data_IF_180636407361
#
_entry.id   IF_180636407361
#
_cell.length_a   1.000
_cell.length_b   1.000
_cell.length_c   1.000
_cell.angle_alpha   90.00
_cell.angle_beta   90.00
_cell.angle_gamma   90.00
#
_symmetry.space_group_name_H-M   'P 1'
#
loop_
_entity.id
_entity.type
_entity.pdbx_description
1 polymer ?
#
# COMPACT_ATOMS: atom_id res chain seq x y z
N UNK A 1 9.37 24.69 9.29
CA UNK A 1 10.12 25.10 9.07
C UNK A 1 10.64 26.06 9.82
N UNK A 2 10.77 26.93 10.34
CA UNK A 2 10.88 28.39 10.90
C UNK A 2 10.71 27.96 12.38
N UNK A 3 9.43 27.17 12.75
CA UNK A 3 8.73 26.54 14.14
C UNK A 3 10.20 25.76 14.51
N UNK A 4 10.70 24.95 13.77
CA UNK A 4 11.26 23.77 14.05
C UNK A 4 13.01 24.45 14.29
N UNK A 5 13.39 25.36 13.66
CA UNK A 5 14.57 25.94 13.52
C UNK A 5 14.43 26.64 14.88
N UNK A 6 13.55 27.45 15.76
CA UNK A 6 13.23 28.71 16.62
C UNK A 6 13.44 27.07 17.94
N UNK A 7 12.81 26.66 17.63
CA UNK A 7 12.55 25.25 19.06
C UNK A 7 14.01 24.50 19.21
N UNK A 8 14.60 24.56 18.29
CA UNK A 8 15.92 24.17 18.51
C UNK A 8 16.91 25.10 19.07
N UNK A 9 17.16 25.91 18.39
CA UNK A 9 17.72 27.63 18.79
C UNK A 9 17.11 27.84 20.75
N UNK A 10 16.25 27.60 21.16
CA UNK A 10 15.67 28.04 22.23
C UNK A 10 16.50 26.47 23.61
N UNK A 11 16.38 25.56 22.86
CA UNK A 11 17.15 24.57 23.63
C UNK A 11 18.35 24.45 23.20
N UNK A 12 19.46 25.26 22.88
CA UNK A 12 20.71 25.67 22.68
C UNK A 12 20.82 26.58 23.20
N UNK A 13 20.23 28.00 23.55
CA UNK A 13 20.86 29.10 23.91
C UNK A 13 19.17 29.66 24.86
N UNK A 14 18.58 29.04 25.59
CA UNK A 14 17.60 29.33 26.25
C UNK A 14 17.57 31.11 26.97
N UNK A 15 18.97 31.46 26.99
CA UNK A 15 18.45 32.78 27.54
C UNK A 15 18.61 34.11 26.73
N UNK A 16 18.70 33.88 25.39
CA UNK A 16 17.97 34.93 24.62
C UNK A 16 16.62 35.27 24.04
N UNK A 17 16.09 35.86 24.63
CA UNK A 17 14.32 36.08 24.23
C UNK A 17 14.00 36.65 22.96
N UNK A 18 15.15 36.84 21.94
CA UNK A 18 14.73 37.22 20.61
C UNK A 18 14.11 35.62 20.01
N UNK A 19 15.03 34.56 20.29
CA UNK A 19 14.34 33.37 20.33
C UNK A 19 12.35 33.11 19.98
N UNK A 20 11.99 33.63 21.45
CA UNK A 20 11.03 33.05 21.87
C UNK A 20 10.36 34.01 21.16
N UNK A 21 10.25 35.20 21.22
CA UNK A 21 9.91 36.38 20.58
C UNK A 21 9.01 35.67 18.98
N UNK A 22 10.17 35.28 18.34
CA UNK A 22 9.87 35.03 17.07
C UNK A 22 9.35 33.83 17.05
N UNK A 23 9.81 32.80 17.58
CA UNK A 23 8.74 31.83 17.81
C UNK A 23 7.19 31.65 17.94
N UNK A 24 7.17 32.49 18.66
CA UNK A 24 5.00 33.56 18.54
C UNK A 24 5.00 34.28 17.83
N UNK A 25 5.71 35.07 17.33
CA UNK A 25 5.29 34.96 15.64
C UNK A 25 5.07 34.33 14.54
N UNK A 26 6.21 33.25 14.76
CA UNK A 26 5.71 32.03 13.70
C UNK A 26 4.50 31.61 13.83
N UNK A 27 4.16 30.94 15.07
CA UNK A 27 3.22 30.13 15.56
C UNK A 27 1.80 30.63 15.31
N UNK A 28 1.85 32.49 15.71
CA UNK A 28 0.77 33.11 15.36
C UNK A 28 0.49 33.40 13.83
N UNK A 29 1.20 33.57 12.79
CA UNK A 29 1.21 34.06 11.44
C UNK A 29 0.86 32.17 10.84
N UNK A 30 1.67 31.11 11.46
CA UNK A 30 0.88 30.09 11.36
C UNK A 30 -0.84 29.77 11.62
N UNK A 31 -0.85 30.12 13.01
CA UNK A 31 -2.38 30.17 13.42
C UNK A 31 -3.16 30.79 12.24
N UNK A 32 -3.19 32.05 11.77
CA UNK A 32 -3.68 32.67 10.57
C UNK A 32 -4.21 31.93 9.04
N UNK A 33 -2.71 31.04 9.23
CA UNK A 33 -2.82 30.41 7.49
C UNK A 33 -3.58 29.25 7.46
N UNK A 34 -3.60 28.38 9.40
CA UNK A 34 -4.57 27.48 8.68
C UNK A 34 -6.15 28.05 9.47
N UNK A 35 -6.30 29.26 10.15
CA UNK A 35 -8.03 29.52 9.88
C UNK A 35 -8.19 29.93 8.32
N UNK A 36 -7.31 30.69 7.91
CA UNK A 36 -7.62 31.11 6.49
C UNK A 36 -7.82 29.99 5.40
N UNK A 37 -6.73 28.80 5.50
CA UNK A 37 -7.12 28.06 4.90
C UNK A 37 -8.77 26.90 5.43
N UNK A 38 -9.05 26.66 6.70
CA UNK A 38 -10.67 26.24 7.34
C UNK A 38 -11.63 26.95 6.77
N UNK A 39 -11.89 28.48 7.03
CA UNK A 39 -12.85 29.24 6.03
C UNK A 39 -12.65 28.67 4.60
N UNK A 40 -11.31 28.49 3.78
CA UNK A 40 -12.02 27.96 2.31
C UNK A 40 -12.34 26.77 2.56
N UNK A 41 -12.51 25.91 3.73
CA UNK A 41 -12.72 24.57 3.57
C UNK A 41 -14.74 24.60 3.77
N UNK A 42 -14.93 25.01 4.17
CA UNK A 42 -16.93 25.28 4.29
C UNK A 42 -17.28 25.57 3.02
N UNK A 43 -17.28 26.33 1.96
CA UNK A 43 -17.49 27.10 0.85
C UNK A 43 -17.03 25.59 -0.75
N UNK A 44 -16.00 25.63 -0.29
CA UNK A 44 -15.40 24.75 -1.62
C UNK A 44 -15.52 23.58 -2.16
N UNK A 45 -16.12 22.87 -0.90
CA UNK A 45 -16.07 21.14 -1.58
C UNK A 45 -17.73 20.60 -2.75
N UNK A 46 -18.38 21.33 -1.69
CA UNK A 46 -19.72 21.23 -2.18
C UNK A 46 -20.47 21.71 -3.94
N UNK A 47 -20.21 22.91 -3.75
CA UNK A 47 -20.58 23.79 -4.97
C UNK A 47 -20.16 23.72 -6.56
N UNK A 48 -18.29 23.10 -5.81
CA UNK A 48 -17.53 22.93 -7.07
C UNK A 48 -18.43 21.81 -7.71
N UNK A 49 -18.82 20.83 -7.14
CA UNK A 49 -18.77 19.51 -8.25
C UNK A 49 -20.61 19.73 -8.22
N UNK A 50 -21.37 20.04 -7.32
CA UNK A 50 -22.89 20.31 -7.39
C UNK A 50 -23.65 21.03 -9.04
N UNK A 51 -22.60 22.03 -9.04
CA UNK A 51 -23.03 23.18 -9.94
C UNK A 51 -22.83 22.56 -11.32
N UNK A 52 -21.79 21.61 -11.84
CA UNK A 52 -21.62 21.19 -13.22
C UNK A 52 -22.43 19.69 -13.10
N UNK A 53 -22.54 18.94 -12.01
CA UNK A 53 -23.21 17.86 -11.72
C UNK A 53 -25.09 18.37 -12.13
N UNK A 54 -25.04 19.42 -11.88
CA UNK A 54 -27.02 19.72 -11.97
C UNK A 54 -26.82 21.02 -13.38
N UNK A 55 -26.29 21.52 -13.54
CA UNK A 55 -25.98 21.30 -15.06
C UNK A 55 -26.06 20.41 -16.13
N UNK A 56 -25.20 19.34 -16.15
CA UNK A 56 -25.50 18.08 -16.94
C UNK A 56 -26.62 17.68 -16.60
N UNK A 57 -27.33 17.70 -15.39
CA UNK A 57 -28.40 16.66 -15.19
C UNK A 57 -29.53 17.34 -15.88
N UNK A 58 -29.97 18.71 -15.98
CA UNK A 58 -30.12 19.86 -16.59
C UNK A 58 -30.33 19.64 -17.84
N UNK A 59 -29.08 19.51 -18.63
CA UNK A 59 -28.73 19.35 -20.14
C UNK A 59 -29.35 17.83 -20.74
N UNK A 60 -29.26 16.67 -19.85
CA UNK A 60 -29.70 15.28 -19.64
C UNK A 60 -31.60 15.89 -19.77
N UNK A 61 -31.94 16.50 -18.83
CA UNK A 61 -33.51 16.64 -18.49
C UNK A 61 -34.04 17.04 -20.39
N UNK A 62 -33.46 17.94 -20.05
CA UNK A 62 -33.81 19.32 -20.84
C UNK A 62 -33.74 17.96 -22.72
N UNK A 63 -32.59 17.51 -23.17
CA UNK A 63 -32.31 16.66 -23.85
C UNK A 63 -33.88 15.57 -24.24
N UNK A 64 -33.72 14.69 -22.62
CA UNK A 64 -35.01 13.98 -22.21
C UNK A 64 -36.37 14.83 -22.43
N UNK A 65 -36.43 15.83 -22.45
CA UNK A 65 -37.97 16.42 -22.74
C UNK A 65 -37.63 16.99 -24.49
N UNK A 66 -36.68 17.11 -24.83
CA UNK A 66 -37.08 17.53 -26.30
C UNK A 66 -36.79 16.07 -26.99
N UNK A 67 -36.46 14.81 -26.48
CA UNK A 67 -36.77 13.64 -27.16
C UNK A 67 -38.73 13.12 -26.96
N UNK A 68 -39.43 13.66 -26.39
CA UNK A 68 -40.64 13.72 -26.34
C UNK A 68 -41.03 13.58 -27.76
N UNK A 69 -42.09 12.47 -27.97
CA UNK A 69 -42.77 11.81 -29.52
C UNK A 69 -42.72 13.07 -30.40
N UNK A 70 -43.11 14.07 -30.19
CA UNK A 70 -43.75 14.84 -31.44
C UNK A 70 -42.79 15.55 -32.47
N UNK A 71 -41.44 15.34 -31.99
CA UNK A 71 -40.48 16.22 -32.55
C UNK A 71 -39.45 14.85 -33.62
N UNK A 72 -39.95 14.03 -33.92
CA UNK A 72 -39.47 12.50 -34.53
C UNK A 72 -39.57 12.67 -35.87
N UNK A 73 -40.48 13.21 -36.54
CA UNK A 73 -41.42 13.85 -38.28
C UNK A 73 -40.33 14.24 -39.25
N UNK A 74 -39.06 14.67 -38.48
CA UNK A 74 -37.59 16.18 -39.07
C UNK A 74 -36.37 15.14 -38.51
N UNK A 75 -35.65 14.39 -39.53
CA UNK A 75 -34.77 13.94 -38.95
C UNK A 75 -33.61 14.92 -39.10
N UNK A 76 -33.96 15.43 -40.18
CA UNK A 76 -33.10 16.45 -40.92
C UNK A 76 -32.67 17.78 -39.80
N UNK A 77 -33.83 17.82 -38.99
CA UNK A 77 -33.58 18.63 -37.77
C UNK A 77 -32.84 18.06 -36.28
N UNK A 78 -32.87 16.45 -36.57
CA UNK A 78 -32.31 16.35 -35.25
C UNK A 78 -30.76 16.27 -35.58
N UNK A 79 -30.58 15.66 -36.42
CA UNK A 79 -28.39 15.22 -36.38
C UNK A 79 -28.12 16.92 -36.05
N UNK A 80 -28.42 18.40 -36.29
CA UNK A 80 -27.46 19.39 -35.69
C UNK A 80 -28.22 19.60 -34.12
N UNK A 81 -29.10 19.14 -33.64
CA UNK A 81 -29.45 19.26 -32.43
C UNK A 81 -28.66 18.06 -31.42
N UNK A 82 -28.82 16.84 -31.86
CA UNK A 82 -27.82 15.95 -31.13
C UNK A 82 -26.28 16.65 -31.21
N UNK A 83 -25.81 17.35 -32.41
CA UNK A 83 -24.73 18.27 -32.65
C UNK A 83 -24.02 18.44 -31.63
N UNK A 84 -25.19 19.82 -31.57
CA UNK A 84 -25.26 20.56 -30.53
C UNK A 84 -24.76 20.33 -29.12
N UNK A 85 -26.01 19.33 -28.81
CA UNK A 85 -25.98 18.17 -27.38
C UNK A 85 -24.18 17.48 -27.27
N UNK A 86 -24.03 17.28 -27.94
CA UNK A 86 -22.60 16.32 -27.67
C UNK A 86 -22.00 17.74 -27.64
N UNK A 87 -21.68 18.50 -28.61
CA UNK A 87 -20.44 19.42 -28.28
C UNK A 87 -21.20 19.91 -26.59
N UNK A 88 -22.43 20.62 -26.51
CA UNK A 88 -22.43 21.02 -25.16
C UNK A 88 -22.06 19.87 -23.62
N UNK A 89 -22.37 18.94 -24.31
CA UNK A 89 -21.97 17.70 -23.26
C UNK A 89 -20.09 17.64 -23.10
N UNK A 90 -19.36 17.53 -24.23
CA UNK A 90 -17.92 17.83 -24.39
C UNK A 90 -17.52 18.95 -23.95
N UNK A 91 -18.35 20.19 -24.27
CA UNK A 91 -17.90 21.55 -23.38
C UNK A 91 -17.91 21.40 -21.91
N UNK A 92 -19.17 20.76 -21.50
CA UNK A 92 -19.10 20.53 -19.78
C UNK A 92 -18.16 19.92 -19.62
N UNK A 93 -17.85 18.66 -19.79
CA UNK A 93 -16.78 17.48 -19.29
C UNK A 93 -14.82 18.57 -19.55
N UNK A 94 -15.16 19.02 -20.42
CA UNK A 94 -13.56 20.08 -20.32
C UNK A 94 -13.57 20.40 -19.67
N UNK A 95 -14.66 21.40 -18.86
CA UNK A 95 -14.48 22.45 -18.03
C UNK A 95 -14.73 21.84 -16.81
N UNK A 96 -15.34 20.88 -16.63
CA UNK A 96 -15.05 19.68 -15.60
C UNK A 96 -13.43 19.52 -15.05
N UNK A 97 -13.15 18.81 -15.92
CA UNK A 97 -11.35 18.70 -16.04
C UNK A 97 -10.88 19.11 -15.83
N UNK A 98 -10.77 20.43 -16.39
CA UNK A 98 -10.69 22.28 -16.30
C UNK A 98 -10.51 22.58 -14.56
N UNK A 99 -11.43 22.04 -14.27
CA UNK A 99 -11.90 22.57 -12.66
C UNK A 99 -11.13 21.66 -11.94
N UNK A 100 -11.53 20.38 -12.20
CA UNK A 100 -10.56 19.24 -11.35
C UNK A 100 -9.21 19.31 -11.43
N UNK A 101 -8.58 19.69 -12.74
CA UNK A 101 -7.09 20.17 -12.54
C UNK A 101 -6.81 21.23 -11.82
N UNK A 102 -7.36 22.40 -11.91
CA UNK A 102 -7.35 23.50 -10.86
C UNK A 102 -7.66 23.29 -9.25
N UNK A 103 -8.60 22.73 -8.92
CA UNK A 103 -8.74 21.90 -7.64
C UNK A 103 -7.73 21.05 -6.98
N UNK A 104 -6.89 19.67 -7.90
CA UNK A 104 -6.04 19.11 -7.76
C UNK A 104 -4.66 19.84 -7.30
N UNK A 105 -4.26 20.68 -8.53
CA UNK A 105 -3.13 21.46 -8.26
C UNK A 105 -3.01 22.61 -6.95
N UNK A 106 -4.45 23.36 -6.55
CA UNK A 106 -4.38 23.65 -5.58
C UNK A 106 -4.45 22.92 -4.45
N UNK A 107 -5.29 21.69 -3.94
CA UNK A 107 -5.28 20.69 -3.06
C UNK A 107 -3.43 20.42 -2.90
N UNK A 108 -2.90 20.05 -4.16
CA UNK A 108 -0.75 19.84 -3.58
C UNK A 108 -0.44 20.57 -2.88
N UNK A 109 -0.77 22.37 -3.13
CA UNK A 109 -0.09 23.32 -2.32
C UNK A 109 -0.26 23.25 -1.00
N UNK A 110 -1.78 22.84 -0.67
CA UNK A 110 -2.44 23.29 0.40
C UNK A 110 -1.72 21.67 1.62
N UNK A 111 -1.42 20.49 0.64
CA UNK A 111 -0.96 19.49 1.45
C UNK A 111 0.57 19.86 1.74
N UNK A 112 1.50 20.25 0.46
CA UNK A 112 2.75 20.84 0.85
C UNK A 112 2.71 21.82 1.68
N UNK A 113 1.98 22.77 2.44
CA UNK A 113 2.30 23.53 3.59
C UNK A 113 1.61 22.64 4.66
N UNK A 114 0.78 21.98 4.85
CA UNK A 114 0.72 21.35 6.38
C UNK A 114 1.39 20.43 6.57
N UNK A 115 2.61 20.02 5.82
CA UNK A 115 3.88 19.70 6.05
C UNK A 115 3.67 18.02 6.41
N UNK A 116 2.48 17.19 6.53
CA UNK A 116 2.71 15.57 6.51
C UNK A 116 3.71 14.84 5.94
N UNK A 117 3.57 15.24 4.48
CA UNK A 117 4.79 14.62 3.67
C UNK A 117 6.37 14.63 3.67
N UNK A 118 6.72 15.68 4.33
CA UNK A 118 8.15 16.22 4.57
C UNK A 118 9.39 14.99 5.68
N UNK A 119 7.95 14.00 6.39
CA UNK A 119 8.51 12.82 6.70
C UNK A 119 9.14 12.08 5.81
N UNK A 120 8.36 11.52 4.97
CA UNK A 120 8.91 10.94 3.73
C UNK A 120 9.23 10.74 2.78
N UNK A 121 9.82 12.09 2.00
CA UNK A 121 10.85 12.40 0.78
C UNK A 121 12.42 12.60 1.64
N UNK A 122 13.06 11.72 1.04
CA UNK A 122 14.41 11.51 1.57
C UNK A 122 15.29 12.40 1.51
N UNK A 123 15.50 13.97 1.85
CA UNK A 123 15.89 14.86 1.62
C UNK A 123 17.22 14.47 2.64
N UNK A 124 18.36 14.49 2.22
CA UNK A 124 19.27 14.35 3.62
C UNK A 124 20.28 15.31 3.90
N UNK A 125 19.02 16.02 4.74
CA UNK A 125 19.51 17.54 5.28
C UNK A 125 21.10 17.05 5.60
N UNK A 126 22.05 18.17 5.10
CA UNK A 126 23.51 18.39 6.05
C UNK A 126 23.23 18.60 7.21
N UNK A 127 23.38 17.36 8.67
CA UNK A 127 23.53 17.68 10.02
C UNK A 127 24.01 19.01 10.41
N UNK A 128 25.18 19.39 10.27
CA UNK A 128 25.61 20.99 10.33
C UNK A 128 24.65 22.07 9.95
N UNK A 129 24.37 22.23 8.80
CA UNK A 129 23.56 23.37 8.41
C UNK A 129 22.25 23.44 8.45
N UNK A 130 21.53 21.76 8.13
CA UNK A 130 19.96 21.72 7.77
C UNK A 130 19.53 22.30 6.55
N UNK A 131 20.53 22.80 5.66
CA UNK A 131 20.06 22.81 4.24
C UNK A 131 19.74 21.87 3.45
N UNK A 132 18.60 21.75 2.80
CA UNK A 132 17.92 20.90 1.69
C UNK A 132 18.02 20.45 0.56
N UNK A 133 19.65 20.89 -0.15
CA UNK A 133 19.69 20.99 -1.16
C UNK A 133 21.25 20.05 -1.46
N UNK A 134 21.40 18.87 -1.53
CA UNK A 134 23.10 18.50 -2.30
C UNK A 134 22.69 17.55 -3.10
N UNK A 135 23.01 17.20 -4.80
CA UNK A 135 22.74 16.27 -5.55
C UNK A 135 23.82 15.60 -5.13
N UNK A 136 23.63 14.19 -5.57
CA UNK A 136 23.92 12.82 -4.85
C UNK A 136 25.76 12.83 -5.38
N UNK A 137 26.81 13.90 -5.14
CA UNK A 137 28.03 13.33 -5.98
C UNK A 137 29.04 14.77 -4.92
N UNK A 138 28.27 15.82 -4.36
CA UNK A 138 28.99 16.75 -4.41
C UNK A 138 29.24 16.50 -2.76
N UNK A 139 30.99 16.51 -2.07
CA UNK A 139 31.46 16.64 -1.13
C UNK A 139 33.09 17.32 -1.01
N UNK A 140 33.35 18.23 -0.43
CA UNK A 140 32.52 18.88 0.94
C UNK A 140 31.31 19.47 0.46
N UNK A 141 30.27 20.03 1.68
CA UNK A 141 29.32 20.54 1.49
C UNK A 141 29.03 22.05 1.48
N UNK A 142 29.48 22.94 0.02
CA UNK A 142 29.75 23.91 -0.09
C UNK A 142 29.33 25.28 0.79
N UNK A 143 28.33 24.96 1.86
CA UNK A 143 27.01 25.84 2.94
C UNK A 143 28.39 26.03 3.94
N UNK A 144 29.29 24.85 4.70
CA UNK A 144 29.79 24.61 5.42
C UNK A 144 31.59 23.61 5.75
N UNK A 145 31.43 23.63 4.28
CA UNK A 145 32.93 22.32 4.53
C UNK A 145 33.32 21.28 5.77
N UNK A 146 31.99 21.10 5.65
CA UNK A 146 32.04 19.96 6.67
C UNK A 146 32.74 18.38 6.43
N UNK A 147 33.86 18.01 7.09
CA UNK A 147 34.36 16.76 6.24
C UNK A 147 33.27 15.67 6.69
N UNK A 148 33.05 14.58 6.24
CA UNK A 148 32.84 13.54 6.07
C UNK A 148 33.28 12.94 7.92
N UNK A 149 32.05 12.59 8.14
CA UNK A 149 32.19 11.75 9.76
C UNK A 149 32.19 10.93 9.40
N UNK A 150 33.64 10.39 10.01
CA UNK A 150 34.09 8.94 9.89
C UNK A 150 33.88 8.10 11.13
N UNK A 151 33.01 6.98 10.86
CA UNK A 151 32.15 6.14 11.57
C UNK A 151 33.38 5.53 12.82
N UNK A 152 33.67 6.32 13.92
CA UNK A 152 34.64 5.57 14.69
C UNK A 152 33.90 3.85 15.04
N UNK A 153 34.46 2.75 15.57
CA UNK A 153 34.27 1.70 15.82
C UNK A 153 33.53 1.56 17.72
N UNK A 154 32.38 0.85 17.64
CA UNK A 154 32.21 1.62 18.85
C UNK A 154 32.63 0.50 19.86
N UNK A 155 33.85 0.51 20.19
CA UNK A 155 34.48 -0.38 21.49
C UNK A 155 35.93 0.19 22.03
N UNK A 156 35.81 1.06 22.50
CA UNK A 156 36.32 2.23 23.91
C UNK A 156 35.91 3.09 24.54
N UNK A 157 35.30 2.58 25.42
CA UNK A 157 34.78 3.68 26.44
C UNK A 157 34.35 2.63 27.83
N UNK A 158 34.40 2.72 28.87
CA UNK A 158 34.79 2.60 30.20
C UNK A 158 35.68 2.11 31.05
N UNK A 159 36.51 2.50 31.72
CA UNK A 159 37.99 2.35 32.73
C UNK A 159 37.19 4.10 33.16
N UNK A 160 36.76 4.02 34.31
CA UNK A 160 36.33 5.34 35.47
C UNK A 160 36.74 4.51 36.83
N UNK A 161 37.12 5.35 37.44
CA UNK A 161 37.75 4.87 38.41
C UNK A 161 37.02 4.97 40.31
N UNK A 162 37.07 4.23 41.15
CA UNK A 162 36.77 3.78 42.42
C UNK A 162 36.31 4.73 42.99
N UNK A 163 35.80 4.75 44.18
CA UNK A 163 35.86 6.12 45.32
C UNK A 163 34.37 5.54 46.45
N UNK A 164 35.10 5.28 47.54
CA UNK A 164 34.42 4.94 48.73
C UNK A 164 33.74 5.74 49.87
N UNK A 165 32.94 5.76 50.41
CA UNK A 165 32.27 6.40 51.62
C UNK A 165 31.12 6.32 51.50
N UNK A 166 30.64 5.20 52.80
CA UNK A 166 30.48 4.89 54.05
C UNK A 166 29.73 6.23 54.24
N UNK A 167 28.43 6.08 54.96
CA UNK A 167 28.04 6.24 56.33
C UNK A 167 26.40 5.45 56.78
N UNK A 168 26.04 5.61 58.19
CA UNK A 168 24.83 4.91 58.32
C UNK A 168 23.68 4.74 58.78
N UNK A 169 22.82 4.43 58.99
CA UNK A 169 21.38 3.91 59.36
C UNK A 169 20.87 5.11 59.92
N UNK A 170 19.61 5.34 60.20
CA UNK A 170 18.64 5.98 61.48
C UNK A 170 17.23 5.61 61.35
N UNK A 171 16.25 4.78 62.26
CA UNK A 171 15.72 4.92 61.85
C UNK A 171 14.70 5.80 62.41
N UNK A 172 13.02 5.79 61.57
CA UNK A 172 11.84 6.48 62.44
C UNK A 172 10.48 6.50 61.81
N UNK A 173 9.28 6.34 62.92
CA UNK A 173 8.15 6.43 62.76
C UNK A 173 7.74 6.66 64.12
N UNK A 174 6.35 7.35 63.84
CA UNK A 174 5.11 8.09 62.83
C UNK A 174 5.15 9.21 63.91
N UNK A 175 3.92 10.05 63.40
CA UNK A 175 2.37 9.38 63.72
C UNK A 175 1.22 9.90 63.14
N UNK A 176 0.51 8.95 62.85
CA UNK A 176 -0.97 9.24 62.93
C UNK A 176 -2.13 10.34 61.58
N UNK A 177 -3.19 10.37 60.70
CA UNK A 177 -4.28 10.73 61.02
C UNK A 177 -5.10 10.04 60.74
N UNK A 178 -6.70 10.12 61.01
CA UNK A 178 -7.75 8.46 61.34
C UNK A 178 -8.78 9.20 60.23
N UNK A 179 -8.90 7.41 60.36
CA UNK A 179 -10.22 7.18 59.84
C UNK A 179 -10.86 7.93 58.45
N UNK A 180 -11.94 6.63 58.03
CA UNK A 180 -13.24 6.69 57.52
C UNK A 180 -13.80 5.53 57.18
N UNK A 181 -14.46 4.59 57.62
CA UNK A 181 -14.66 3.08 58.03
C UNK A 181 -16.10 3.12 56.66
N UNK A 182 -15.77 1.56 55.89
CA UNK A 182 -17.23 0.85 55.39
C UNK A 182 -16.64 -0.26 55.59
N UNK A 183 -18.17 -1.34 56.07
CA UNK A 183 -17.86 -2.53 56.77
C UNK A 183 -18.40 -3.57 55.66
N UNK A 184 -17.35 -4.59 55.62
CA UNK A 184 -18.41 -6.30 55.18
C UNK A 184 -17.15 -7.20 55.73
N UNK A 185 -17.91 -8.02 56.06
CA UNK A 185 -17.22 -9.42 56.08
C UNK A 185 -17.48 -10.32 54.97
N UNK A 186 -16.92 -11.41 54.74
CA UNK A 186 -16.49 -12.48 55.83
C UNK A 186 -15.54 -14.27 54.48
N UNK A 187 -15.52 -14.80 55.05
CA UNK A 187 -14.72 -14.90 56.25
C UNK A 187 -13.73 -16.42 55.50
N UNK A 188 -12.29 -16.79 56.05
CA UNK A 188 -12.11 -18.02 56.83
C UNK A 188 -11.73 -19.38 55.24
N UNK A 189 -10.83 -20.26 55.27
CA UNK A 189 -9.29 -20.35 56.25
C UNK A 189 -8.32 -21.70 55.70
N UNK A 190 -7.73 -22.17 55.56
CA UNK A 190 -6.51 -22.26 54.80
C UNK A 190 -6.23 -24.00 55.16
N UNK A 191 -4.72 -24.05 54.40
CA UNK A 191 -3.96 -25.46 54.13
C UNK A 191 -2.66 -25.29 54.24
N UNK A 192 -1.50 -25.55 55.01
CA UNK A 192 -0.41 -25.51 55.41
C UNK A 192 0.27 -26.45 55.04
N UNK A 193 2.08 -26.75 55.14
CA UNK A 193 3.18 -27.53 54.75
C UNK A 193 3.72 -27.55 54.16
N UNK A 194 4.98 -26.96 54.14
CA UNK A 194 5.88 -27.79 54.20
C UNK A 194 7.02 -28.75 53.34
N UNK A 195 8.28 -28.45 52.68
CA UNK A 195 9.15 -29.74 53.46
C UNK A 195 10.58 -28.72 52.80
N UNK A 196 11.51 -28.86 53.26
CA UNK A 196 12.92 -28.45 53.71
C UNK A 196 13.92 -29.90 52.51
N UNK A 197 14.82 -29.91 51.84
CA UNK A 197 16.27 -30.47 52.31
C UNK A 197 17.37 -30.35 51.27
N UNK A 198 18.44 -29.89 51.76
CA UNK A 198 19.75 -29.17 51.36
C UNK A 198 20.35 -30.80 50.69
N UNK A 199 21.29 -30.27 49.76
CA UNK A 199 22.45 -31.26 49.44
C UNK A 199 23.49 -30.74 49.41
N UNK A 200 24.51 -30.52 50.09
CA UNK A 200 25.80 -29.99 50.29
C UNK A 200 27.00 -31.14 49.35
N UNK A 201 28.43 -31.27 49.17
CA UNK A 201 29.39 -31.49 49.75
C UNK A 201 29.71 -32.94 48.58
N UNK A 202 30.62 -33.88 47.67
CA UNK A 202 32.17 -33.72 48.37
C UNK A 202 33.51 -33.51 47.25
N UNK A 203 34.22 -34.10 47.51
CA UNK A 203 35.82 -34.48 46.52
C UNK A 203 35.87 -35.84 46.51
N UNK A 204 36.88 -36.24 45.22
CA UNK A 204 38.37 -37.00 45.76
C UNK A 204 38.88 -36.76 44.50
N UNK A 205 40.11 -36.91 44.72
CA UNK A 205 41.12 -37.43 44.12
C UNK A 205 42.14 -38.73 44.51
N UNK A 206 42.15 -39.86 43.75
CA UNK A 206 43.70 -40.53 44.20
C UNK A 206 44.67 -40.67 42.85
N UNK A 207 45.92 -40.76 43.97
CA UNK A 207 46.90 -41.19 42.99
C UNK A 207 47.41 -42.66 42.82
N UNK A 208 47.92 -43.14 41.85
CA UNK A 208 48.77 -44.19 41.63
C UNK A 208 49.69 -44.41 40.01
N UNK A 209 51.03 -44.74 40.70
CA UNK A 209 52.10 -44.56 39.88
C UNK A 209 52.30 -46.57 39.04
N UNK A 210 52.44 -46.58 37.93
CA UNK A 210 53.56 -47.56 37.47
C UNK A 210 53.88 -47.80 35.91
N UNK A 211 55.41 -48.03 36.22
CA UNK A 211 56.37 -48.34 35.15
C UNK A 211 56.13 -48.28 33.48
N UNK A 212 56.76 -47.78 32.62
CA UNK A 212 57.81 -47.81 32.20
C UNK A 212 57.07 -49.12 31.21
N UNK A 213 57.60 -49.05 29.32
CA UNK A 213 58.12 -49.59 28.57
C UNK A 213 58.42 -48.68 27.67
N UNK A 214 59.62 -49.39 27.01
CA UNK A 214 60.51 -48.80 25.94
C UNK A 214 59.98 -49.25 24.28
N UNK A 215 59.65 -48.28 23.30
CA UNK A 215 60.01 -49.16 22.06
C UNK A 215 60.35 -47.58 20.83
N UNK A 216 61.17 -47.88 19.45
CA UNK A 216 61.17 -46.73 18.81
C UNK A 216 60.80 -45.48 18.39
N UNK A 217 61.68 -44.40 18.17
CA UNK A 217 61.66 -43.38 17.89
C UNK A 217 61.18 -43.57 16.03
N UNK A 218 60.45 -42.72 16.00
CA UNK A 218 59.54 -42.61 14.35
C UNK A 218 59.42 -41.35 14.29
N UNK A 219 60.16 -40.80 13.13
CA UNK A 219 60.08 -39.37 12.67
C UNK A 219 59.17 -38.20 12.91
N UNK A 220 59.08 -37.10 13.63
CA UNK A 220 58.52 -36.18 14.16
C UNK A 220 56.93 -36.16 13.85
N UNK A 221 55.98 -36.97 15.09
CA UNK A 221 54.84 -36.48 15.11
C UNK A 221 54.37 -35.12 15.44
N UNK A 222 53.68 -33.83 14.07
CA UNK A 222 53.46 -32.82 14.40
C UNK A 222 52.41 -32.90 15.71
N UNK A 223 52.52 -32.03 16.60
CA UNK A 223 51.78 -31.70 17.48
C UNK A 223 50.52 -30.44 17.27
N UNK A 224 49.28 -31.25 17.02
CA UNK A 224 48.57 -30.11 16.70
C UNK A 224 47.39 -29.37 17.71
N UNK A 225 47.19 -28.03 17.38
CA UNK A 225 46.05 -28.13 18.58
C UNK A 225 44.84 -26.97 18.08
N UNK A 226 43.55 -27.15 18.85
CA UNK A 226 42.34 -26.64 17.78
C UNK A 226 42.51 -25.18 18.19
N UNK A 227 41.87 -24.55 16.94
CA UNK A 227 41.76 -23.14 16.99
C UNK A 227 40.90 -22.34 17.67
N UNK A 228 39.82 -23.41 18.31
CA UNK A 228 38.79 -22.90 19.34
C UNK A 228 38.70 -23.20 20.39
N UNK A 229 39.60 -24.16 20.70
CA UNK A 229 39.44 -24.25 22.59
C UNK A 229 41.14 -24.78 22.91
N UNK A 230 42.08 -24.21 22.19
CA UNK A 230 43.49 -24.60 22.74
C UNK A 230 44.24 -26.03 22.80
N UNK A 231 43.23 -26.91 22.67
CA UNK A 231 43.54 -27.91 23.30
C UNK A 231 44.25 -28.91 22.70
N UNK A 232 44.95 -30.03 22.31
CA UNK A 232 45.83 -30.83 21.52
C UNK A 232 45.17 -31.53 20.72
N UNK A 233 45.04 -31.51 19.72
CA UNK A 233 43.79 -32.62 18.82
C UNK A 233 44.79 -34.13 18.31
N UNK A 234 44.45 -35.11 18.87
CA UNK A 234 45.31 -35.86 18.22
C UNK A 234 44.77 -36.68 16.82
N UNK A 235 46.07 -36.78 16.30
CA UNK A 235 46.61 -36.40 15.00
C UNK A 235 45.50 -37.52 14.05
N UNK A 236 44.99 -37.08 12.80
CA UNK A 236 43.88 -38.24 12.56
C UNK A 236 42.20 -37.24 12.95
N UNK A 237 42.02 -37.22 13.93
CA UNK A 237 40.54 -37.17 14.80
C UNK A 237 40.01 -36.22 13.35
N UNK A 238 38.75 -35.96 13.06
CA UNK A 238 37.61 -35.57 12.47
C UNK A 238 36.90 -34.19 12.97
N UNK A 239 37.02 -34.28 14.53
CA UNK A 239 36.43 -33.44 15.01
C UNK A 239 37.48 -32.84 16.58
N UNK A 240 37.59 -31.94 17.36
CA UNK A 240 38.38 -32.37 18.32
C UNK A 240 37.46 -32.41 19.15
N UNK A 241 37.87 -33.30 20.35
CA UNK A 241 37.43 -34.56 21.13
C UNK A 241 37.15 -33.52 21.93
N UNK A 242 37.25 -32.35 22.44
CA UNK A 242 37.04 -31.33 23.42
C UNK A 242 35.80 -30.25 23.01
N UNK A 243 35.79 -29.88 22.39
CA UNK A 243 34.75 -29.19 21.48
C UNK A 243 33.82 -29.47 20.43
N UNK A 244 33.94 -30.64 19.95
CA UNK A 244 33.10 -30.90 18.95
C UNK A 244 33.69 -30.45 17.23
N UNK A 245 34.22 -28.99 17.26
CA UNK A 245 34.31 -28.48 16.09
C UNK A 245 35.23 -29.70 15.07
N UNK A 246 34.78 -29.09 14.01
CA UNK A 246 35.46 -30.27 12.85
C UNK A 246 36.96 -29.84 12.63
N UNK A 247 37.76 -30.82 12.86
CA UNK A 247 39.37 -30.70 11.54
C UNK A 247 39.38 -30.25 10.46
N UNK A 248 39.48 -29.73 9.89
CA UNK A 248 39.66 -29.12 8.22
C UNK A 248 40.82 -30.00 8.01
N UNK A 249 41.49 -30.97 8.08
CA UNK A 249 42.52 -32.03 7.84
C UNK A 249 41.86 -33.62 7.07
N UNK A 250 41.07 -33.86 7.29
CA UNK A 250 40.88 -35.21 7.05
C UNK A 250 39.35 -35.26 5.79
N UNK A 251 40.54 -35.48 4.71
CA UNK A 251 39.87 -35.99 3.00
C UNK A 251 40.72 -35.19 1.95
N UNK A 252 41.61 -36.65 2.10
CA UNK A 252 42.51 -35.81 0.64
C UNK A 252 41.87 -36.88 -0.35
N UNK A 253 41.10 -36.38 -0.57
CA UNK A 253 40.33 -36.81 -1.26
C UNK A 253 39.54 -36.22 -3.00
N UNK A 254 40.23 -36.07 -4.65
CA UNK A 254 39.85 -34.62 -4.73
C UNK A 254 38.52 -34.50 -5.42
N UNK A 255 37.42 -35.26 -5.55
CA UNK A 255 36.22 -34.87 -5.66
C UNK A 255 37.01 -32.99 -6.13
N UNK A 256 36.06 -32.77 -7.17
CA UNK A 256 35.63 -31.42 -7.42
C UNK A 256 34.59 -30.84 -7.19
N UNK A 257 34.94 -30.32 -5.61
CA UNK A 257 34.04 -29.44 -5.08
C UNK A 257 33.42 -28.29 -6.13
N UNK A 258 32.71 -28.08 -7.10
CA UNK A 258 32.52 -26.63 -7.29
C UNK A 258 31.91 -25.45 -6.12
N UNK A 259 32.72 -24.63 -6.48
CA UNK A 259 32.74 -23.74 -5.44
C UNK A 259 31.12 -23.43 -4.86
N UNK A 260 31.05 -23.67 -3.51
CA UNK A 260 29.61 -23.70 -2.66
C UNK A 260 29.20 -21.95 -3.34
N UNK A 261 28.56 -21.47 -3.67
CA UNK A 261 28.18 -20.21 -3.97
C UNK A 261 27.84 -19.58 -2.77
N UNK A 262 28.29 -18.16 -2.50
CA UNK A 262 28.44 -17.66 -0.91
C UNK A 262 26.65 -17.41 -1.29
N UNK A 263 25.58 -17.70 -0.08
CA UNK A 263 23.98 -17.83 -0.03
C UNK A 263 23.57 -15.92 -0.02
N UNK A 264 23.31 -15.53 -0.86
CA UNK A 264 23.28 -14.03 -0.30
C UNK A 264 22.01 -14.29 0.65
N UNK A 265 22.35 -13.39 1.31
CA UNK A 265 21.52 -13.67 2.92
C UNK A 265 20.61 -12.54 2.93
N UNK A 266 19.14 -13.34 2.59
CA UNK A 266 18.33 -12.33 2.27
C UNK A 266 17.88 -11.34 3.85
N UNK A 267 17.57 -10.18 3.95
CA UNK A 267 16.50 -9.67 5.26
C UNK A 267 15.51 -8.88 4.28
N UNK A 268 14.77 -8.82 5.21
CA UNK A 268 13.38 -8.03 5.92
C UNK A 268 13.15 -6.89 5.33
N UNK A 269 12.49 -6.21 4.09
CA UNK A 269 12.57 -4.82 3.54
C UNK A 269 12.14 -3.70 4.66
N UNK A 270 11.38 -4.69 5.85
CA UNK A 270 10.32 -3.63 6.65
C UNK A 270 11.12 -3.87 7.90
N UNK A 271 11.34 -4.93 8.70
CA UNK A 271 11.56 -5.26 10.21
C UNK A 271 13.50 -5.30 10.19
N UNK A 272 14.06 -5.13 8.56
CA UNK A 272 15.56 -5.46 8.70
C UNK A 272 16.30 -6.80 9.45
N UNK A 273 15.28 -7.63 9.84
CA UNK A 273 15.84 -9.21 10.11
C UNK A 273 15.97 -9.94 8.87
N UNK A 274 16.63 -10.94 9.35
CA UNK A 274 17.57 -11.69 8.32
C UNK A 274 16.49 -13.42 7.86
N UNK A 275 16.34 -13.25 6.48
CA UNK A 275 14.91 -14.36 6.24
C UNK A 275 15.34 -15.56 5.88
N UNK A 276 14.73 -16.72 6.02
CA UNK A 276 15.03 -17.70 5.02
C UNK A 276 14.86 -17.55 3.56
N UNK A 277 15.87 -18.28 3.07
CA UNK A 277 16.05 -18.02 1.47
C UNK A 277 15.14 -18.84 1.08
N UNK A 278 13.90 -19.47 1.64
CA UNK A 278 12.53 -19.89 1.01
C UNK A 278 11.70 -19.48 1.69
N UNK A 279 11.42 -18.16 2.99
CA UNK A 279 10.44 -17.27 3.60
C UNK A 279 9.50 -16.80 2.71
N UNK A 280 8.18 -17.72 2.07
CA UNK A 280 7.74 -16.67 1.40
C UNK A 280 6.77 -15.14 2.44
N UNK A 281 6.67 -15.67 3.55
CA UNK A 281 6.72 -14.29 4.49
C UNK A 281 7.99 -14.50 5.55
N UNK A 282 7.83 -13.40 6.14
CA UNK A 282 8.62 -12.51 7.32
C UNK A 282 8.01 -13.45 8.70
N UNK A 283 8.91 -14.20 9.43
CA UNK A 283 8.33 -14.84 10.48
C UNK A 283 8.16 -13.37 11.84
N UNK A 284 9.13 -12.53 11.40
CA UNK A 284 8.91 -11.70 12.34
C UNK A 284 7.65 -10.42 12.35
N UNK A 285 7.76 -10.08 11.03
CA UNK A 285 6.54 -8.63 10.87
C UNK A 285 5.36 -9.45 9.96
N UNK A 286 5.54 -10.53 9.42
CA UNK A 286 4.01 -10.88 8.71
C UNK A 286 3.68 -10.36 7.22
N UNK A 287 4.88 -9.56 6.74
CA UNK A 287 4.94 -9.04 5.32
C UNK A 287 5.33 -10.02 4.12
N UNK A 288 4.89 -10.46 3.33
CA UNK A 288 5.14 -11.20 2.25
C UNK A 288 6.75 -10.80 1.89
N UNK A 289 7.58 -11.60 1.66
CA UNK A 289 9.01 -10.91 0.83
C UNK A 289 8.88 -11.23 -0.51
N UNK A 290 8.10 -11.50 -1.22
CA UNK A 290 7.94 -10.79 -3.01
C UNK A 290 8.94 -11.78 -3.68
N UNK A 291 9.46 -12.94 -3.00
CA UNK A 291 10.53 -13.83 -4.18
C UNK A 291 10.43 -15.21 -3.92
N UNK A 292 9.05 -15.56 -4.51
CA UNK A 292 8.99 -17.42 -5.01
C UNK A 292 10.34 -17.59 -5.67
N UNK A 293 11.22 -18.10 -5.33
CA UNK A 293 12.40 -18.86 -6.28
C UNK A 293 11.83 -20.01 -6.85
N UNK A 294 10.87 -20.14 -7.30
CA UNK A 294 10.65 -21.12 -8.09
C UNK A 294 11.69 -21.34 -9.43
N UNK A 295 12.85 -21.91 -9.54
CA UNK A 295 14.14 -21.18 -10.45
C UNK A 295 13.42 -21.83 -11.62
N UNK A 296 11.95 -21.28 -12.92
CA UNK A 296 12.74 -21.43 -14.32
C UNK A 296 12.78 -20.23 -14.82
N UNK A 297 13.81 -19.86 -16.15
CA UNK A 297 13.90 -19.08 -16.64
C UNK A 297 12.51 -18.95 -17.49
N UNK A 298 11.85 -18.57 -16.81
CA UNK A 298 10.29 -17.48 -17.95
C UNK A 298 11.23 -16.21 -18.50
N UNK A 299 11.48 -16.16 -19.56
CA UNK A 299 11.58 -15.04 -20.40
C UNK A 299 11.23 -13.66 -19.76
N UNK A 300 11.63 -12.48 -19.51
CA UNK A 300 10.84 -11.36 -19.72
C UNK A 300 10.30 -10.98 -20.48
N UNK A 301 9.14 -12.01 -21.22
CA UNK A 301 7.95 -11.83 -21.34
C UNK A 301 7.03 -10.88 -20.05
N UNK A 302 6.37 -9.76 -20.67
CA UNK A 302 5.84 -9.36 -19.83
C UNK A 302 4.92 -9.72 -18.92
N UNK A 303 5.10 -10.11 -17.83
CA UNK A 303 3.89 -10.31 -16.83
C UNK A 303 3.44 -9.22 -16.92
N UNK A 304 2.31 -9.16 -17.79
CA UNK A 304 1.37 -7.72 -17.84
C UNK A 304 0.09 -8.15 -16.46
N UNK A 305 0.23 -7.28 -15.67
CA UNK A 305 -0.49 -7.76 -14.06
C UNK A 305 -1.92 -8.30 -14.65
N UNK A 306 -1.96 -8.83 -14.34
CA UNK A 306 -3.17 -10.18 -14.96
C UNK A 306 -4.52 -8.87 -14.22
N UNK A 307 -4.18 -8.21 -13.44
CA UNK A 307 -5.62 -7.19 -12.71
C UNK A 307 -5.85 -6.32 -13.71
N UNK A 308 -5.02 -5.65 -14.96
CA UNK A 308 -5.11 -4.64 -15.52
C UNK A 308 -6.17 -5.57 -16.74
N UNK A 309 -5.78 -6.28 -17.08
CA UNK A 309 -6.58 -6.65 -18.58
C UNK A 309 -7.81 -7.25 -18.17
N UNK A 310 -8.61 -6.99 -17.22
CA UNK A 310 -10.30 -7.52 -17.06
C UNK A 310 -10.56 -5.53 -17.16
N UNK A 311 -10.10 -4.51 -16.53
CA UNK A 311 -10.07 -3.30 -17.12
C UNK A 311 -10.34 -3.06 -18.77
N UNK A 312 -9.43 -3.59 -19.49
CA UNK A 312 -9.27 -2.92 -20.47
C UNK A 312 -10.45 -3.85 -21.38
N UNK A 313 -10.77 -5.39 -21.21
CA UNK A 313 -11.63 -6.37 -21.70
C UNK A 313 -13.08 -5.84 -21.73
N UNK A 314 -12.95 -5.49 -19.92
CA UNK A 314 -14.65 -4.92 -19.70
C UNK A 314 -15.15 -3.15 -20.37
N UNK A 315 -13.76 -2.87 -21.28
CA UNK A 315 -14.32 -1.55 -21.76
C UNK A 315 -13.87 -1.65 -23.29
N UNK A 316 -13.74 -2.66 -23.32
CA UNK A 316 -13.69 -3.05 -24.73
C UNK A 316 -15.22 -3.70 -25.46
N UNK A 317 -15.67 -4.48 -24.50
CA UNK A 317 -16.92 -5.09 -24.91
C UNK A 317 -18.16 -4.54 -25.14
N UNK A 318 -18.43 -3.34 -24.39
CA UNK A 318 -19.76 -2.47 -25.03
C UNK A 318 -19.10 -1.77 -26.29
N UNK A 319 -17.91 -1.20 -26.39
CA UNK A 319 -17.65 -0.94 -28.15
C UNK A 319 -17.66 -2.02 -29.09
N UNK A 320 -17.25 -3.54 -28.82
CA UNK A 320 -17.45 -4.77 -29.97
C UNK A 320 -18.69 -4.90 -29.89
N UNK A 321 -19.73 -4.64 -28.91
CA UNK A 321 -20.96 -4.79 -28.73
C UNK A 321 -21.92 -4.04 -29.82
N UNK A 322 -21.87 -2.72 -29.62
CA UNK A 322 -21.79 -1.34 -30.21
C UNK A 322 -22.04 -1.62 -31.38
N UNK A 323 -20.39 -1.89 -32.02
CA UNK A 323 -19.75 -2.18 -33.53
C UNK A 323 -20.61 -3.31 -34.12
N UNK A 324 -20.93 -4.86 -33.23
CA UNK A 324 -21.85 -5.56 -33.93
C UNK A 324 -23.27 -5.40 -33.90
N UNK A 325 -23.84 -4.66 -33.19
CA UNK A 325 -25.08 -3.58 -33.65
C UNK A 325 -25.30 -3.04 -34.97
N UNK A 326 -24.06 -2.10 -35.08
CA UNK A 326 -24.88 -1.02 -36.40
C UNK A 326 -24.36 -2.16 -37.38
N UNK A 327 -23.43 -2.64 -37.74
CA UNK A 327 -22.84 -3.48 -38.64
C UNK A 327 -24.07 -5.37 -38.59
N UNK A 328 -23.80 -5.79 -37.81
CA UNK A 328 -25.08 -6.78 -37.78
C UNK A 328 -26.36 -6.67 -37.94
N UNK A 329 -27.01 -6.29 -36.88
CA UNK A 329 -28.27 -5.56 -36.88
C UNK A 329 -28.68 -4.85 -37.39
N UNK A 330 -28.12 -4.00 -38.07
CA UNK A 330 -28.10 -2.62 -39.09
C UNK A 330 -28.26 -3.75 -40.42
N UNK A 331 -27.81 -4.56 -40.62
CA UNK A 331 -27.64 -5.46 -41.88
C UNK A 331 -29.08 -6.59 -41.81
N UNK A 332 -30.03 -7.02 -40.61
CA UNK A 332 -30.77 -8.02 -40.75
C UNK A 332 -32.11 -7.42 -41.27
N UNK A 333 -32.86 -8.18 -42.59
CA UNK A 333 -34.05 -7.73 -42.33
C UNK A 333 -34.89 -7.78 -41.56
N UNK A 334 -35.99 -7.08 -41.56
CA UNK A 334 -37.06 -7.38 -40.63
C UNK A 334 -38.05 -8.58 -40.03
N UNK A 335 -37.98 -9.40 -41.35
CA UNK A 335 -38.47 -10.45 -40.62
C UNK A 335 -37.67 -11.60 -39.75
N UNK A 336 -35.96 -11.02 -39.36
CA UNK A 336 -35.24 -11.81 -38.59
C UNK A 336 -35.53 -11.40 -37.44
N UNK A 337 -36.78 -10.48 -36.72
CA UNK A 337 -37.04 -10.03 -35.45
C UNK A 337 -35.73 -9.25 -35.25
N UNK A 338 -35.43 -7.72 -35.84
CA UNK A 338 -33.64 -7.45 -35.50
C UNK A 338 -34.01 -6.67 -33.74
N UNK A 339 -35.43 -6.52 -33.70
CA UNK A 339 -35.33 -5.90 -31.83
C UNK A 339 -34.91 -6.74 -30.93
N UNK A 340 -35.50 -8.15 -30.69
CA UNK A 340 -35.06 -8.30 -29.69
C UNK A 340 -33.73 -9.38 -29.68
N UNK A 341 -32.63 -9.46 -31.23
CA UNK A 341 -31.54 -9.48 -31.14
C UNK A 341 -30.63 -8.33 -30.52
N UNK A 342 -31.13 -7.00 -30.88
CA UNK A 342 -30.66 -6.04 -30.24
C UNK A 342 -30.67 -6.09 -29.42
N UNK A 343 -32.28 -6.33 -28.52
CA UNK A 343 -32.12 -6.29 -26.59
C UNK A 343 -31.28 -7.60 -26.07
N UNK A 344 -31.40 -8.54 -26.94
CA UNK A 344 -30.83 -9.72 -26.07
C UNK A 344 -29.28 -9.35 -26.16
N UNK A 345 -29.07 -8.62 -27.51
CA UNK A 345 -27.04 -8.56 -27.28
C UNK A 345 -26.70 -7.21 -26.34
N UNK A 346 -28.08 -6.23 -26.44
CA UNK A 346 -27.53 -5.12 -25.15
C UNK A 346 -27.10 -5.51 -23.35
N UNK A 347 -28.41 -6.53 -23.63
CA UNK A 347 -28.80 -7.49 -21.62
C UNK A 347 -27.74 -8.31 -21.67
N UNK A 348 -26.74 -9.08 -22.45
CA UNK A 348 -25.83 -9.98 -22.70
C UNK A 348 -24.60 -9.13 -22.24
N UNK A 349 -23.97 -7.47 -22.88
CA UNK A 349 -23.46 -7.17 -23.03
C UNK A 349 -23.56 -6.21 -21.46
N UNK A 350 -24.49 -6.18 -20.63
CA UNK A 350 -24.60 -5.46 -19.43
C UNK A 350 -24.07 -6.54 -18.69
N UNK A 351 -24.27 -8.08 -19.09
CA UNK A 351 -24.48 -9.06 -17.48
C UNK A 351 -23.02 -9.37 -17.24
N UNK A 352 -22.14 -9.48 -19.09
CA UNK A 352 -21.23 -9.53 -19.01
C UNK A 352 -19.95 -8.80 -18.57
N UNK A 353 -20.24 -7.44 -18.65
CA UNK A 353 -19.41 -6.59 -18.42
C UNK A 353 -19.65 -6.60 -16.58
N UNK A 354 -20.93 -6.51 -16.37
CA UNK A 354 -21.05 -6.65 -14.81
C UNK A 354 -20.53 -7.37 -14.02
N UNK A 355 -20.10 -9.39 -14.70
CA UNK A 355 -19.88 -10.06 -14.28
C UNK A 355 -18.17 -10.05 -14.09
N UNK A 356 -17.29 -9.56 -15.41
CA UNK A 356 -15.67 -8.60 -15.75
C UNK A 356 -15.41 -7.67 -14.03
N UNK A 357 -16.59 -6.88 -14.09
CA UNK A 357 -16.83 -6.00 -12.94
C UNK A 357 -16.72 -6.82 -11.69
N UNK A 358 -17.44 -7.82 -11.11
CA UNK A 358 -17.47 -8.56 -10.00
C UNK A 358 -16.04 -9.58 -9.89
N UNK A 359 -16.09 -10.16 -10.83
CA UNK A 359 -14.54 -10.58 -10.79
C UNK A 359 -13.11 -10.09 -10.39
N UNK A 360 -13.00 -9.11 -11.17
CA UNK A 360 -12.10 -7.80 -10.63
C UNK A 360 -12.14 -7.44 -9.30
N UNK A 361 -13.28 -7.09 -8.77
CA UNK A 361 -13.60 -6.65 -7.76
C UNK A 361 -13.18 -7.62 -6.70
N UNK A 362 -13.24 -9.03 -7.32
CA UNK A 362 -12.70 -9.92 -6.03
C UNK A 362 -11.28 -10.14 -6.02
N UNK A 363 -10.93 -10.25 -6.99
CA UNK A 363 -9.26 -9.72 -7.40
C UNK A 363 -8.65 -9.35 -6.62
N UNK A 364 -8.88 -8.09 -6.81
CA UNK A 364 -8.20 -6.45 -5.74
C UNK A 364 -8.44 -6.70 -3.94
N UNK A 365 -9.57 -8.02 -3.83
CA UNK A 365 -9.93 -7.50 -2.84
C UNK A 365 -10.85 -6.88 -2.01
N UNK A 366 -11.63 -6.11 -3.20
CA UNK A 366 -12.70 -4.88 -2.71
C UNK A 366 -13.78 -5.21 -2.30
N UNK A 367 -14.27 -5.01 -0.94
CA UNK A 367 -15.30 -5.61 0.28
C UNK A 367 -14.48 -6.44 1.11
N UNK A 368 -12.98 -7.09 0.99
CA UNK A 368 -12.60 -7.84 1.66
C UNK A 368 -12.49 -7.60 3.53
N UNK A 369 -11.96 -8.46 4.12
CA UNK A 369 -12.42 -7.79 5.92
C UNK A 369 -11.17 -6.88 6.19
N UNK A 370 -9.90 -6.86 5.30
CA UNK A 370 -8.95 -5.97 5.11
C UNK A 370 -9.69 -4.49 4.58
N UNK A 371 -10.40 -4.35 3.48
CA UNK A 371 -10.76 -3.43 2.57
C UNK A 371 -11.76 -2.58 3.56
N UNK A 372 -11.26 -1.94 4.76
CA UNK A 372 -11.53 -0.76 5.35
C UNK A 372 -11.78 0.96 4.75
N UNK A 373 -12.87 1.69 4.85
CA UNK A 373 -13.11 2.52 5.17
C UNK A 373 -12.12 3.28 6.44
N UNK A 374 -11.73 4.67 6.08
CA UNK A 374 -11.18 5.36 6.82
C UNK A 374 -11.90 5.79 8.58
N UNK A 375 -13.41 5.34 8.59
CA UNK A 375 -14.47 5.05 9.28
C UNK A 375 -14.81 3.65 9.79
N UNK A 376 -13.47 2.83 9.42
CA UNK A 376 -13.37 1.37 10.10
C UNK A 376 -14.56 0.32 9.59
N UNK A 377 -15.86 0.75 8.63
CA UNK A 377 -16.88 0.81 8.10
C UNK A 377 -16.11 -0.03 6.50
N UNK A 378 -16.49 -1.39 6.31
CA UNK A 378 -16.18 -2.46 5.19
C UNK A 378 -16.57 -1.45 4.23
N UNK A 379 -16.27 -2.23 3.07
CA UNK A 379 -16.86 -1.41 1.17
C UNK A 379 -17.38 -2.41 1.09
N UNK A 380 -18.17 -2.34 -0.13
CA UNK A 380 -18.94 -2.87 -1.01
C UNK A 380 -18.10 -4.05 -1.63
N UNK A 381 -18.39 -5.28 -1.84
CA UNK A 381 -17.98 -5.95 -1.89
C UNK A 381 -18.45 -6.58 -3.51
N UNK A 382 -17.94 -7.94 -4.15
CA UNK A 382 -17.94 -8.19 -5.72
C UNK A 382 -19.65 -8.50 -5.54
N UNK A 383 -20.03 -9.02 -5.17
CA UNK A 383 -21.87 -9.19 -5.30
C UNK A 383 -22.75 -7.77 -5.10
N UNK A 384 -22.01 -6.81 -4.61
CA UNK A 384 -22.88 -5.42 -4.40
C UNK A 384 -22.48 -4.58 -6.15
N UNK A 385 -21.15 -5.18 -6.23
CA UNK A 385 -20.63 -4.25 -7.69
C UNK A 385 -21.69 -5.40 -8.70
N UNK A 386 -21.95 -6.28 -8.80
CA UNK A 386 -22.23 -7.08 -9.60
C UNK A 386 -24.07 -6.31 -9.64
N UNK A 387 -24.45 -6.64 -8.36
CA UNK A 387 -25.77 -6.23 -8.35
C UNK A 387 -26.44 -4.37 -8.95
N UNK A 388 -25.20 -3.98 -8.23
CA UNK A 388 -25.13 -2.32 -8.95
C UNK A 388 -25.28 -1.91 -10.57
N UNK A 389 -24.08 -2.63 -11.26
CA UNK A 389 -23.75 -3.05 -12.27
C UNK A 389 -25.38 -3.59 -13.00
N UNK A 390 -25.81 -4.29 -12.70
CA UNK A 390 -27.38 -4.46 -13.54
C UNK A 390 -28.07 -3.65 -13.19
N UNK A 391 -28.25 -3.39 -12.10
CA UNK A 391 -29.35 -2.05 -11.99
C UNK A 391 -28.83 -1.01 -12.48
N UNK A 392 -27.51 -0.36 -12.55
CA UNK A 392 -27.64 1.25 -12.53
C UNK A 392 -26.24 0.92 -13.89
N UNK A 393 -25.98 0.64 -14.72
CA UNK A 393 -24.96 -0.14 -15.37
C UNK A 393 -24.43 1.03 -15.91
N UNK A 394 -25.05 2.50 -16.38
CA UNK A 394 -24.15 3.77 -16.88
C UNK A 394 -23.41 4.10 -15.74
N UNK A 395 -24.06 4.00 -15.01
CA UNK A 395 -23.63 4.61 -13.08
C UNK A 395 -22.25 4.18 -12.85
N UNK A 396 -22.86 2.62 -12.43
CA UNK A 396 -21.83 1.72 -12.01
C UNK A 396 -20.62 1.29 -12.73
N UNK A 397 -20.60 1.57 -14.02
CA UNK A 397 -19.25 1.04 -14.44
C UNK A 397 -18.38 1.67 -14.51
N UNK A 398 -18.94 3.12 -14.81
CA UNK A 398 -18.09 4.48 -15.01
C UNK A 398 -17.69 4.69 -13.60
N UNK A 399 -18.27 4.12 -12.18
CA UNK A 399 -17.87 4.74 -10.97
C UNK A 399 -17.09 3.61 -10.58
N UNK A 400 -17.23 2.41 -11.08
CA UNK A 400 -16.62 1.09 -10.57
C UNK A 400 -14.46 1.56 -11.56
N UNK A 401 -14.95 1.63 -12.57
CA UNK A 401 -13.29 2.10 -13.35
C UNK A 401 -12.57 3.26 -12.92
N UNK A 402 -13.16 4.28 -12.32
CA UNK A 402 -12.72 5.22 -11.15
C UNK A 402 -11.98 4.57 -9.99
N UNK A 403 -13.06 3.74 -9.45
CA UNK A 403 -12.53 3.51 -7.83
C UNK A 403 -11.60 2.23 -7.84
N UNK A 404 -11.42 1.65 -9.18
CA UNK A 404 -10.27 0.99 -9.39
C UNK A 404 -8.77 1.21 -9.06
N UNK A 405 -8.42 2.49 -8.97
CA UNK A 405 -7.19 3.55 -8.30
C UNK A 405 -7.06 3.58 -7.14
N UNK A 406 -7.87 3.18 -6.45
CA UNK A 406 -7.92 2.86 -5.04
C UNK A 406 -7.39 1.61 -4.60
N UNK A 407 -7.19 0.61 -5.33
CA UNK A 407 -6.41 -0.72 -5.81
C UNK A 407 -5.07 -0.85 -6.15
N UNK A 408 -4.32 0.67 -6.75
CA UNK A 408 -3.29 0.67 -7.01
C UNK A 408 -3.65 -0.04 -8.49
N UNK A 409 -4.67 0.07 -9.42
CA UNK A 409 -4.94 -0.12 -11.03
C UNK A 409 -4.79 1.76 -11.57
N UNK A 410 -4.64 1.45 -13.12
CA UNK A 410 -4.75 2.38 -13.84
C UNK A 410 -6.36 3.22 -13.86
N UNK A 411 -6.54 4.12 -13.93
CA UNK A 411 -7.96 4.77 -13.43
C UNK A 411 -8.40 4.76 -15.20
N UNK A 412 -9.26 4.16 -15.72
CA UNK A 412 -10.07 4.12 -16.95
C UNK A 412 -11.65 4.58 -16.93
N UNK A 413 -11.73 5.53 -16.03
CA UNK A 413 -13.27 6.20 -15.63
C UNK A 413 -13.62 7.30 -16.97
N UNK A 414 -12.32 7.91 -17.25
CA UNK A 414 -12.69 8.38 -18.50
C UNK A 414 -13.33 8.12 -19.87
N UNK A 415 -12.95 6.59 -19.92
CA UNK A 415 -12.84 5.62 -21.22
C UNK A 415 -14.02 5.01 -20.62
N UNK A 416 -14.40 4.67 -19.93
CA UNK A 416 -15.64 4.26 -19.48
C UNK A 416 -17.06 5.08 -19.95
N UNK A 417 -16.89 6.31 -19.34
CA UNK A 417 -17.90 7.27 -19.64
C UNK A 417 -18.37 7.02 -21.04
N UNK A 418 -16.90 7.55 -21.87
CA UNK A 418 -17.24 7.68 -23.25
C UNK A 418 -17.76 6.51 -24.20
N UNK A 419 -17.21 4.93 -23.81
CA UNK A 419 -17.84 3.33 -24.11
C UNK A 419 -19.10 3.54 -23.24
N UNK A 420 -19.41 3.75 -22.52
CA UNK A 420 -21.22 4.06 -22.25
C UNK A 420 -21.97 4.82 -22.61
N UNK A 421 -21.76 6.19 -23.05
CA UNK A 421 -22.53 7.25 -24.13
C UNK A 421 -22.35 6.45 -25.31
N UNK A 422 -21.30 5.98 -25.77
CA UNK A 422 -21.33 5.53 -27.27
C UNK A 422 -22.82 4.10 -27.24
N UNK A 423 -22.11 3.67 -26.25
CA UNK A 423 -23.41 2.08 -25.96
C UNK A 423 -24.70 2.46 -26.12
N UNK A 424 -25.32 3.30 -25.47
CA UNK A 424 -26.68 3.79 -25.12
C UNK A 424 -27.19 4.66 -26.31
N UNK A 425 -26.37 5.85 -26.75
CA UNK A 425 -26.56 5.95 -28.24
C UNK A 425 -26.38 5.35 -28.93
N UNK A 426 -25.74 4.49 -29.82
CA UNK A 426 -25.70 3.46 -30.71
C UNK A 426 -27.31 2.54 -30.96
N UNK A 427 -27.37 2.10 -29.23
CA UNK A 427 -28.59 1.02 -29.18
C UNK A 427 -29.84 1.85 -29.01
N UNK A 428 -30.01 3.23 -28.61
CA UNK A 428 -30.97 3.60 -28.64
C UNK A 428 -31.34 4.04 -30.19
N UNK A 429 -30.67 4.89 -31.20
CA UNK A 429 -31.14 5.67 -32.09
C UNK A 429 -31.54 3.72 -33.00
N UNK A 430 -30.91 3.17 -32.80
CA UNK A 430 -30.75 1.50 -33.61
C UNK A 430 -32.24 1.26 -33.10
N UNK A 431 -32.78 1.47 -31.90
CA UNK A 431 -34.41 1.01 -31.80
C UNK A 431 -34.67 1.91 -32.04
N UNK A 432 -34.56 3.07 -32.11
CA UNK A 432 -35.71 3.51 -32.64
C UNK A 432 -35.98 3.79 -34.10
N UNK A 433 -34.95 3.56 -34.63
CA UNK A 433 -34.79 3.24 -36.00
C UNK A 433 -35.76 2.06 -36.88
N UNK A 434 -35.83 0.54 -36.09
CA UNK A 434 -36.10 -0.17 -36.25
C UNK A 434 -38.23 -0.25 -36.26
N UNK A 435 -38.26 0.38 -34.47
CA UNK A 435 -39.83 1.02 -34.38
C UNK A 435 -40.06 1.83 -35.60
N UNK A 436 -39.65 3.05 -35.94
CA UNK A 436 -39.63 3.59 -37.38
C UNK A 436 -39.82 2.69 -38.76
N UNK A 437 -39.10 1.76 -38.90
CA UNK A 437 -39.08 1.24 -40.46
C UNK A 437 -40.21 -0.10 -40.12
N UNK A 438 -40.65 -0.41 -38.58
CA UNK A 438 -42.03 -1.51 -38.44
C UNK A 438 -43.21 -0.54 -38.16
N UNK A 439 -43.33 1.00 -37.97
CA UNK A 439 -45.15 1.70 -38.24
C UNK A 439 -45.16 1.45 -39.54
N UNK A 440 -44.15 1.96 -40.20
CA UNK A 440 -44.11 2.26 -41.87
C UNK A 440 -44.35 1.17 -42.68
N UNK A 441 -43.99 -0.21 -42.37
CA UNK A 441 -44.72 -1.22 -43.02
C UNK A 441 -45.83 -1.96 -42.48
N UNK A 442 -46.28 -1.49 -40.88
CA UNK A 442 -47.69 -1.80 -40.48
C UNK A 442 -48.13 -1.13 -41.46
N UNK A 443 -48.10 0.46 -41.61
CA UNK A 443 -49.44 1.09 -42.46
C UNK A 443 -49.47 0.90 -43.61
N UNK A 444 -48.38 0.39 -44.22
CA UNK A 444 -48.62 -0.03 -45.57
C UNK A 444 -49.44 -1.14 -45.66
N UNK A 445 -49.43 -2.20 -44.78
CA UNK A 445 -49.96 -3.01 -44.83
C UNK A 445 -51.22 -3.02 -44.20
N UNK A 446 -51.58 -2.38 -43.74
CA UNK A 446 -53.18 -1.86 -43.52
C UNK A 446 -53.51 -1.24 -44.60
N UNK A 447 -53.18 -0.76 -45.57
CA UNK A 447 -54.03 -0.49 -47.01
C UNK A 447 -54.29 -1.58 -47.81
N UNK A 448 -55.64 -2.45 -47.36
CA UNK A 448 -56.44 -2.89 -48.31
C UNK A 448 -57.81 -3.53 -47.45
N UNK A 449 -57.81 -2.86 -46.11
CA UNK A 449 -59.28 -2.77 -45.46
C UNK A 449 -60.14 -2.13 -45.50
#
# INVERSE_FOLDING_TARGET
TAIHLYRHLIKTDPTNPKWTERLQFCDQERGKAIAEAEAYHGWGKDCTVLVPVAFGLGAILIVWMMLLPEFFDKWDAMIPALLVCVMSLLGGIVLLVSGFKRARIRSKKIHAAQGSDYLHSALRTCWSCGISTVDAGEVPCKFCDAPKAEARPASESSAAPTASSVIKSASGTPPAFTARATKTETSVAPVSLIFEEDVDTESDTPKGISRIDSTRVSPGKEVLFCKNCGKKVVGGAAACTNCGVPTNRGAGNRVAQNPVPKRDVLFCRECGKQLHPQAAVCVYCGVPTGKFIGGGTMNAESVIPRHETFGIIALLLPLCSSLLAYFWVGSMNLLADPASKLSGLAIATVLLTCCLMAIEANEVGAGSQTDLTPKGKRREGPVAWFLAGVLLWAIAFPYWMHRRSKYGLKNLCIGAILVSILFVCVFGVMSAAIEKTKSEVRSALNINE
#
